data_IF_678309805738
#
_entry.id   IF_678309805738
#
_cell.length_a   1.000
_cell.length_b   1.000
_cell.length_c   1.000
_cell.angle_alpha   90.00
_cell.angle_beta   90.00
_cell.angle_gamma   90.00
#
_symmetry.space_group_name_H-M   'P 1'
#
loop_
_entity.id
_entity.type
_entity.pdbx_description
1 polymer ?
#
# COMPACT_ATOMS: atom_id res chain seq x y z
N UNK A 1 14.30 -2.93 -24.98
CA UNK A 1 13.83 -3.92 -24.85
C UNK A 1 12.15 -3.97 -23.67
N UNK A 2 11.44 -4.96 -23.37
CA UNK A 2 9.85 -3.70 -22.52
C UNK A 2 9.86 -5.55 -21.12
N UNK A 3 9.55 -4.75 -20.28
CA UNK A 3 9.11 -6.21 -19.05
C UNK A 3 7.83 -5.41 -18.90
N UNK A 4 6.46 -6.44 -18.81
CA UNK A 4 5.27 -5.83 -18.58
C UNK A 4 5.42 -6.24 -17.20
N UNK A 5 4.42 -5.17 -16.28
CA UNK A 5 3.96 -4.96 -15.15
C UNK A 5 2.97 -4.19 -14.61
N UNK A 6 1.93 -5.27 -14.14
CA UNK A 6 0.67 -4.89 -13.91
C UNK A 6 0.26 -4.33 -12.75
N UNK A 7 0.99 -3.12 -12.47
CA UNK A 7 0.87 -2.40 -11.06
C UNK A 7 0.32 -1.30 -10.93
N UNK A 8 -0.03 -0.50 -9.67
CA UNK A 8 -0.95 0.46 -10.09
C UNK A 8 0.31 1.61 -9.75
N UNK A 9 -0.24 2.71 -10.22
CA UNK A 9 0.52 4.17 -9.56
C UNK A 9 -0.12 4.32 -8.57
N UNK A 10 0.34 5.18 -7.56
CA UNK A 10 0.19 5.59 -6.17
C UNK A 10 0.43 7.17 -6.70
N UNK A 11 -0.41 8.43 -6.29
CA UNK A 11 -0.21 9.27 -5.62
C UNK A 11 -0.62 9.93 -4.65
N UNK A 12 0.70 10.05 -3.82
CA UNK A 12 -0.21 10.92 -2.10
C UNK A 12 -0.26 12.00 -1.65
N UNK A 13 -1.32 12.53 -1.59
CA UNK A 13 -2.04 13.87 -1.74
C UNK A 13 -1.25 14.82 -2.22
N UNK A 14 -1.26 15.35 -3.57
CA UNK A 14 -0.70 16.13 -4.49
C UNK A 14 0.62 16.14 -4.62
N UNK A 15 1.26 15.39 -3.83
CA UNK A 15 2.44 14.46 -4.23
C UNK A 15 3.33 14.24 -5.45
N UNK A 16 4.28 13.71 -5.33
CA UNK A 16 5.03 13.20 -6.94
C UNK A 16 4.16 11.86 -7.42
N UNK A 17 4.14 11.15 -7.94
CA UNK A 17 3.92 9.46 -8.50
C UNK A 17 4.71 8.71 -8.07
N UNK A 18 4.51 7.41 -7.74
CA UNK A 18 5.32 6.39 -7.46
C UNK A 18 4.41 4.86 -7.88
N UNK A 19 5.28 3.75 -8.62
CA UNK A 19 4.69 2.61 -8.69
C UNK A 19 5.33 1.62 -7.34
N UNK A 20 4.92 1.37 -6.55
CA UNK A 20 5.98 0.22 -5.48
C UNK A 20 6.09 -0.98 -6.18
N UNK A 21 5.22 -1.86 -6.97
CA UNK A 21 5.72 -2.82 -8.32
C UNK A 21 6.82 -2.40 -8.83
N UNK A 22 6.96 -1.97 -9.84
CA UNK A 22 7.83 -1.58 -10.61
C UNK A 22 8.89 -1.39 -9.98
N UNK A 23 9.02 -0.51 -9.02
CA UNK A 23 10.31 -0.56 -8.05
C UNK A 23 11.05 -1.50 -7.46
N UNK A 24 9.96 -2.52 -7.36
CA UNK A 24 10.64 -4.09 -6.53
C UNK A 24 11.15 -4.78 -7.80
N UNK A 25 10.32 -4.92 -9.11
CA UNK A 25 10.57 -5.47 -9.90
C UNK A 25 12.35 -4.97 -10.56
N UNK A 26 12.33 -3.76 -10.67
CA UNK A 26 13.28 -3.37 -10.76
C UNK A 26 14.81 -3.86 -10.10
N UNK A 27 14.07 -3.48 -8.76
CA UNK A 27 15.35 -4.24 -7.87
C UNK A 27 15.93 -5.27 -7.66
N UNK A 28 14.63 -6.23 -8.36
CA UNK A 28 14.53 -7.91 -7.91
C UNK A 28 15.17 -8.00 -9.71
N UNK A 29 14.90 -7.48 -10.42
CA UNK A 29 15.98 -7.55 -12.17
C UNK A 29 17.36 -7.74 -12.06
N UNK A 30 17.45 -6.64 -11.23
CA UNK A 30 19.28 -6.71 -11.36
C UNK A 30 19.62 -6.82 -10.20
N UNK A 31 19.17 -7.45 -9.51
CA UNK A 31 19.83 -8.28 -7.96
C UNK A 31 19.74 -9.96 -9.25
N UNK A 32 19.09 -10.21 -9.63
CA UNK A 32 18.72 -12.02 -10.39
C UNK A 32 20.04 -11.47 -11.52
N UNK A 33 20.23 -10.31 -12.08
CA UNK A 33 20.95 -10.32 -13.57
C UNK A 33 22.38 -9.67 -13.28
N UNK A 34 22.78 -9.08 -11.99
CA UNK A 34 24.31 -8.55 -11.66
C UNK A 34 25.44 -8.94 -12.05
N UNK A 35 25.59 -10.45 -12.11
CA UNK A 35 26.74 -11.21 -12.25
C UNK A 35 26.77 -11.31 -14.05
N UNK A 36 25.51 -11.58 -14.66
CA UNK A 36 25.64 -11.78 -16.12
C UNK A 36 25.65 -10.65 -16.57
N UNK A 37 25.88 -9.05 -16.02
CA UNK A 37 25.87 -7.85 -16.55
C UNK A 37 26.78 -7.57 -16.66
N UNK A 38 27.80 -7.81 -15.23
CA UNK A 38 28.87 -7.50 -14.73
C UNK A 38 30.12 -8.26 -15.59
N UNK A 39 29.47 -9.71 -16.07
CA UNK A 39 30.57 -10.52 -16.94
C UNK A 39 30.56 -9.90 -17.97
N UNK A 40 29.63 -9.34 -18.68
CA UNK A 40 29.60 -9.12 -19.99
C UNK A 40 29.96 -7.51 -20.25
N UNK A 41 30.05 -6.73 -19.26
CA UNK A 41 30.79 -5.59 -19.88
C UNK A 41 32.04 -5.37 -18.92
N UNK A 42 32.65 -6.40 -18.08
CA UNK A 42 33.53 -6.13 -17.42
C UNK A 42 33.71 -5.28 -16.46
N UNK A 43 33.03 -4.77 -16.02
CA UNK A 43 32.40 -3.64 -15.26
C UNK A 43 31.38 -3.52 -14.20
N UNK A 44 31.67 -2.90 -13.01
CA UNK A 44 30.56 -2.87 -12.36
C UNK A 44 29.36 -2.30 -12.76
N UNK A 45 28.43 -3.15 -12.00
CA UNK A 45 26.83 -2.80 -12.33
C UNK A 45 26.22 -1.05 -12.48
N UNK A 46 27.23 -0.72 -11.35
CA UNK A 46 26.92 1.04 -11.08
C UNK A 46 27.19 1.74 -11.97
N UNK A 47 28.53 1.58 -12.99
CA UNK A 47 28.92 2.35 -14.14
C UNK A 47 28.30 1.58 -15.38
N UNK A 48 27.67 0.36 -15.11
CA UNK A 48 26.95 0.38 -16.55
C UNK A 48 25.86 -0.21 -16.44
N UNK A 49 24.99 0.21 -15.72
CA UNK A 49 23.30 0.13 -15.20
C UNK A 49 22.72 2.13 -14.46
N UNK A 50 21.88 1.99 -15.63
CA UNK A 50 21.07 3.53 -15.00
C UNK A 50 19.59 3.50 -15.05
N UNK A 51 18.98 4.22 -13.66
CA UNK A 51 17.70 3.71 -13.78
C UNK A 51 16.80 5.25 -13.68
N UNK A 52 16.17 5.22 -14.77
CA UNK A 52 14.98 6.58 -14.95
C UNK A 52 14.30 6.59 -14.49
N UNK A 53 13.49 7.65 -14.42
CA UNK A 53 11.99 7.80 -14.44
C UNK A 53 11.00 9.29 -14.82
N UNK A 54 10.27 9.19 -14.99
CA UNK A 54 9.65 10.85 -14.74
C UNK A 54 9.32 11.68 -13.57
N UNK A 55 9.24 10.43 -12.61
CA UNK A 55 9.25 10.95 -10.61
C UNK A 55 9.86 10.85 -9.62
N UNK A 56 10.14 11.82 -8.90
CA UNK A 56 10.84 12.08 -8.03
C UNK A 56 10.61 11.02 -6.90
N UNK A 57 8.94 10.86 -6.53
CA UNK A 57 8.54 9.88 -5.55
C UNK A 57 9.34 8.27 -5.87
N UNK A 58 8.88 7.83 -7.53
CA UNK A 58 9.40 7.03 -8.21
C UNK A 58 11.18 6.30 -7.94
N UNK A 59 11.94 7.90 -8.06
CA UNK A 59 12.90 7.18 -7.22
C UNK A 59 13.39 7.15 -6.03
N UNK A 60 12.94 7.37 -5.13
CA UNK A 60 12.84 7.09 -3.61
C UNK A 60 12.68 5.39 -3.51
N UNK A 61 11.72 5.39 -4.30
CA UNK A 61 10.79 4.02 -4.27
C UNK A 61 11.97 3.23 -4.77
N UNK A 62 12.35 3.42 -5.61
CA UNK A 62 13.64 2.39 -6.07
C UNK A 62 14.70 2.60 -5.67
N UNK A 63 15.45 3.64 -4.73
CA UNK A 63 16.25 3.23 -4.02
C UNK A 63 16.10 2.40 -2.88
N UNK A 64 15.01 2.59 -2.02
CA UNK A 64 14.20 1.99 -0.95
C UNK A 64 14.61 0.43 -1.46
N UNK A 65 14.17 0.03 -2.83
CA UNK A 65 14.01 -1.43 -2.95
C UNK A 65 15.42 -1.98 -3.00
N UNK A 66 16.22 -1.00 -3.68
CA UNK A 66 17.82 -1.71 -4.13
C UNK A 66 18.38 -1.41 -2.36
N UNK A 67 17.98 -0.70 -1.38
CA UNK A 67 18.60 -0.48 -0.26
C UNK A 67 17.94 -2.01 0.37
N UNK A 68 16.78 -2.80 0.56
CA UNK A 68 16.40 -3.86 1.14
C UNK A 68 16.94 -4.89 0.14
N UNK A 69 17.04 -5.00 -0.91
CA UNK A 69 17.81 -5.62 -1.56
C UNK A 69 19.54 -5.78 -1.70
N UNK A 70 20.42 -5.31 -0.56
CA UNK A 70 21.68 -4.78 -1.07
C UNK A 70 22.71 -4.27 -2.08
N UNK A 71 21.65 -4.10 -3.32
CA UNK A 71 22.66 -3.98 -4.46
C UNK A 71 23.39 -2.39 -4.11
N UNK A 72 22.70 -1.95 -3.71
CA UNK A 72 23.44 -0.30 -3.11
C UNK A 72 24.56 -0.92 -1.98
N UNK A 73 25.69 -1.72 -1.84
CA UNK A 73 26.44 -1.74 -0.70
C UNK A 73 27.15 -0.65 -0.21
N UNK A 74 27.04 -1.07 1.11
CA UNK A 74 27.95 0.22 1.87
C UNK A 74 29.24 0.59 1.76
N UNK A 75 29.78 1.07 0.42
CA UNK A 75 30.96 1.37 0.09
C UNK A 75 30.29 2.87 -0.73
N UNK A 76 30.66 3.73 -0.37
CA UNK A 76 30.90 5.35 -0.78
C UNK A 76 31.08 5.55 -2.25
N UNK A 77 31.88 4.37 -2.74
CA UNK A 77 32.00 4.69 -4.28
C UNK A 77 31.37 3.63 -4.90
N UNK A 78 30.66 4.03 -6.11
CA UNK A 78 29.81 3.30 -6.57
C UNK A 78 28.51 3.23 -6.30
N UNK A 79 27.42 3.86 -6.08
CA UNK A 79 26.15 3.90 -6.11
C UNK A 79 25.24 3.61 -7.26
N UNK A 80 24.42 3.05 -7.76
CA UNK A 80 23.40 2.87 -8.78
C UNK A 80 22.92 3.82 -9.31
N UNK A 81 22.89 4.89 -10.10
CA UNK A 81 22.74 5.75 -10.66
C UNK A 81 21.13 5.42 -10.87
N UNK A 82 20.29 6.48 -9.85
CA UNK A 82 19.03 6.40 -9.96
C UNK A 82 18.51 7.73 -10.15
N UNK A 83 17.47 8.47 -10.94
CA UNK A 83 17.22 9.46 -11.27
C UNK A 83 16.40 10.42 -11.91
N UNK A 84 15.69 11.06 -11.91
CA UNK A 84 14.35 11.39 -13.02
C UNK A 84 15.20 11.61 -14.48
N UNK A 85 14.13 11.98 -15.16
CA UNK A 85 14.76 11.97 -16.46
C UNK A 85 15.33 13.82 -16.48
N UNK A 86 15.64 14.36 -16.12
CA UNK A 86 15.89 15.63 -15.76
C UNK A 86 17.31 15.65 -15.09
N UNK A 87 17.48 14.88 -14.19
CA UNK A 87 18.79 15.16 -13.07
C UNK A 87 19.50 13.77 -13.66
N UNK A 88 18.92 12.97 -14.95
CA UNK A 88 20.77 12.54 -15.29
C UNK A 88 20.54 12.64 -16.80
N UNK A 89 20.50 14.06 -16.92
CA UNK A 89 21.32 15.06 -17.86
C UNK A 89 22.54 14.88 -18.22
N UNK A 90 23.43 14.26 -19.07
CA UNK A 90 24.85 14.39 -19.63
C UNK A 90 24.96 12.86 -19.01
N UNK A 91 24.92 12.32 -18.11
CA UNK A 91 25.25 10.44 -17.81
C UNK A 91 24.80 9.49 -18.68
N UNK A 92 25.35 9.16 -19.34
CA UNK A 92 25.13 8.11 -19.91
C UNK A 92 25.46 6.48 -19.64
N UNK A 93 24.75 5.50 -20.16
CA UNK A 93 24.93 4.17 -19.56
C UNK A 93 24.97 3.61 -20.71
N UNK A 94 25.58 2.09 -20.55
CA UNK A 94 25.18 0.77 -21.93
C UNK A 94 24.23 0.70 -21.49
N UNK A 95 23.47 0.15 -20.27
CA UNK A 95 21.94 -0.07 -20.08
C UNK A 95 21.11 0.89 -19.30
N UNK A 96 19.81 1.26 -19.86
CA UNK A 96 18.86 2.06 -19.15
C UNK A 96 17.80 1.61 -18.81
N UNK A 97 17.27 1.16 -17.57
CA UNK A 97 16.29 1.36 -17.41
C UNK A 97 15.21 2.17 -17.02
N UNK A 98 13.70 2.39 -17.62
CA UNK A 98 12.86 3.44 -17.58
C UNK A 98 11.83 2.83 -17.14
N UNK A 99 11.07 3.52 -15.66
CA UNK A 99 10.31 3.30 -14.86
C UNK A 99 8.75 4.39 -15.23
N UNK A 100 7.93 3.72 -16.35
CA UNK A 100 7.00 5.07 -16.34
C UNK A 100 6.13 5.13 -15.19
N UNK A 101 5.71 4.73 -14.18
CA UNK A 101 5.10 4.63 -13.32
C UNK A 101 3.42 4.46 -13.16
N UNK A 102 3.17 4.75 -14.84
CA UNK A 102 1.56 5.06 -14.60
C UNK A 102 1.21 3.50 -15.31
N UNK A 103 -0.30 2.96 -15.39
CA UNK A 103 -0.56 2.07 -16.11
C UNK A 103 -1.69 1.97 -16.50
N UNK A 104 -2.70 1.06 -17.24
CA UNK A 104 -3.74 1.29 -18.02
C UNK A 104 -4.91 2.21 -16.75
N UNK A 105 -4.86 1.86 -15.79
CA UNK A 105 -5.87 2.69 -15.10
C UNK A 105 -5.96 4.27 -14.34
N UNK A 106 -4.58 4.35 -15.65
CA UNK A 106 -4.41 6.30 -15.90
C UNK A 106 -4.43 6.90 -17.10
N UNK A 107 -4.58 8.02 -17.29
CA UNK A 107 -4.38 8.03 -18.10
C UNK A 107 -2.66 8.52 -19.43
N UNK A 108 -2.04 8.60 -18.31
CA UNK A 108 -0.58 8.55 -18.88
C UNK A 108 -0.07 9.82 -19.48
N UNK A 109 -1.06 10.77 -19.82
CA UNK A 109 -1.01 11.98 -20.84
C UNK A 109 0.44 12.66 -20.44
N UNK A 110 0.88 12.58 -19.52
CA UNK A 110 2.30 13.41 -18.72
C UNK A 110 3.53 12.63 -19.69
N UNK A 111 3.48 11.79 -20.52
CA UNK A 111 4.33 10.98 -20.74
C UNK A 111 4.43 11.40 -22.32
N UNK A 112 3.28 11.98 -22.85
CA UNK A 112 2.99 12.28 -24.31
C UNK A 112 2.81 14.02 -23.99
N UNK A 113 2.93 14.52 -23.44
CA UNK A 113 2.62 16.17 -23.19
C UNK A 113 4.17 16.85 -23.65
N UNK A 114 5.41 15.91 -23.06
CA UNK A 114 6.34 16.61 -23.19
C UNK A 114 7.21 15.26 -23.60
N UNK A 115 7.16 15.22 -24.89
CA UNK A 115 8.21 14.53 -25.92
C UNK A 115 9.46 14.49 -25.46
N UNK A 116 10.33 15.62 -24.69
CA UNK A 116 11.74 14.95 -24.66
C UNK A 116 11.74 14.52 -22.96
N UNK A 117 10.94 13.82 -22.23
CA UNK A 117 11.30 12.87 -21.21
C UNK A 117 11.35 11.68 -21.86
N UNK A 118 10.65 11.36 -23.07
CA UNK A 118 10.93 9.67 -23.34
C UNK A 118 12.05 10.07 -24.39
N UNK A 119 12.18 11.16 -25.32
CA UNK A 119 13.62 10.80 -25.51
C UNK A 119 14.98 11.42 -24.93
N UNK A 120 15.01 11.77 -23.93
CA UNK A 120 15.96 12.17 -23.27
C UNK A 120 16.42 11.01 -22.31
N UNK A 121 15.37 9.79 -21.90
CA UNK A 121 15.33 8.94 -21.33
C UNK A 121 15.98 7.70 -22.22
N UNK A 122 15.59 7.66 -23.33
CA UNK A 122 16.18 6.81 -24.65
C UNK A 122 17.77 7.41 -24.56
N UNK A 123 17.99 8.61 -24.97
CA UNK A 123 19.30 9.10 -25.34
C UNK A 123 20.55 9.01 -24.30
N UNK A 124 20.06 8.07 -23.18
CA UNK A 124 21.14 7.96 -22.19
C UNK A 124 21.77 6.28 -22.70
N UNK A 125 20.57 5.57 -22.82
CA UNK A 125 21.05 4.18 -23.61
C UNK A 125 22.23 4.62 -24.06
N UNK A 126 23.47 3.47 -24.31
CA UNK A 126 24.08 3.47 -25.61
C UNK A 126 24.17 2.27 -26.18
N UNK A 127 23.73 1.12 -25.13
CA UNK A 127 23.31 -0.44 -25.81
C UNK A 127 22.34 -0.48 -25.71
N UNK A 128 21.51 -1.16 -24.34
CA UNK A 128 19.87 -0.74 -24.66
C UNK A 128 19.33 -0.36 -23.31
N UNK A 129 18.01 0.51 -24.05
CA UNK A 129 16.81 0.95 -23.16
C UNK A 129 15.73 -0.29 -22.93
N UNK A 130 15.74 -0.56 -22.01
CA UNK A 130 14.45 -1.49 -21.13
C UNK A 130 13.36 -0.49 -20.24
N UNK A 131 12.40 -0.99 -20.34
CA UNK A 131 11.04 -0.31 -19.88
C UNK A 131 10.68 -1.18 -19.35
N UNK A 132 10.46 -1.08 -17.81
CA UNK A 132 9.69 -1.80 -17.20
C UNK A 132 8.06 -1.02 -16.47
N UNK A 133 6.91 -1.25 -16.69
CA UNK A 133 6.14 -0.76 -16.33
C UNK A 133 4.77 -1.34 -17.24
N UNK A 134 3.79 -0.96 -17.18
CA UNK A 134 2.55 -1.37 -17.87
C UNK A 134 2.11 -1.14 -19.86
N UNK A 135 2.87 -2.19 -20.27
CA UNK A 135 2.54 -2.54 -21.67
C UNK A 135 1.73 -2.17 -22.47
N UNK A 136 0.23 -2.53 -21.80
CA UNK A 136 -0.95 -2.34 -22.11
C UNK A 136 -1.53 -0.58 -22.33
N UNK A 137 -0.40 0.24 -21.58
CA UNK A 137 -0.81 1.61 -21.97
C UNK A 137 0.41 2.55 -22.61
N UNK A 138 1.39 1.78 -23.32
CA UNK A 138 2.55 1.94 -23.90
C UNK A 138 1.72 1.60 -25.92
N UNK A 139 1.11 0.07 -25.79
CA UNK A 139 0.61 -0.71 -27.02
C UNK A 139 -0.38 0.25 -27.59
N UNK A 140 -1.41 1.14 -27.07
CA UNK A 140 -2.80 1.17 -27.36
C UNK A 140 -2.36 2.66 -27.51
N UNK A 141 -1.54 3.29 -27.72
CA UNK A 141 -1.45 4.19 -27.81
C UNK A 141 -1.37 4.74 -29.68
N UNK A 142 -1.56 6.42 -30.00
CA UNK A 142 -1.61 6.71 -31.43
C UNK A 142 -0.15 6.38 -31.91
N UNK A 143 0.19 5.65 -33.12
CA UNK A 143 1.52 5.90 -33.77
C UNK A 143 2.33 6.86 -33.74
N UNK A 144 1.55 8.19 -33.45
CA UNK A 144 2.49 9.58 -33.68
C UNK A 144 2.74 10.17 -32.71
N UNK A 145 2.15 9.47 -31.47
CA UNK A 145 2.32 9.97 -29.64
C UNK A 145 4.13 9.80 -29.53
N UNK A 146 4.41 9.78 -28.40
CA UNK A 146 5.75 9.41 -27.81
C UNK A 146 6.45 8.70 -27.33
N UNK A 147 4.53 7.89 -26.61
CA UNK A 147 4.75 6.28 -26.16
C UNK A 147 4.25 5.28 -27.78
N UNK A 148 3.20 5.96 -28.53
CA UNK A 148 2.98 4.49 -29.28
C UNK A 148 4.43 4.92 -30.52
N UNK A 149 5.50 5.83 -30.89
CA UNK A 149 6.73 5.80 -31.15
C UNK A 149 7.61 4.93 -30.59
N UNK A 150 7.50 4.84 -29.26
CA UNK A 150 8.32 3.93 -28.47
C UNK A 150 7.79 2.51 -28.49
N UNK A 151 6.38 2.64 -28.61
CA UNK A 151 5.65 1.12 -28.60
C UNK A 151 5.94 0.33 -30.15
N UNK A 152 6.45 0.69 -30.94
CA UNK A 152 7.04 0.59 -32.51
C UNK A 152 8.12 -0.13 -32.73
N UNK A 153 9.01 0.46 -31.36
CA UNK A 153 10.31 -0.15 -31.25
C UNK A 153 10.56 -1.15 -30.32
N UNK A 154 9.47 -1.53 -29.37
CA UNK A 154 9.40 -2.34 -28.21
C UNK A 154 8.65 -3.27 -28.78
N UNK A 155 7.78 -3.40 -29.13
CA UNK A 155 7.09 -4.31 -30.16
C UNK A 155 7.15 -5.02 -31.49
N UNK A 156 8.58 -4.39 -31.79
CA UNK A 156 8.81 -4.87 -33.12
C UNK A 156 9.34 -6.52 -33.53
N UNK A 157 9.77 -6.77 -32.04
CA UNK A 157 10.15 -8.52 -31.79
C UNK A 157 9.69 -8.92 -30.88
N UNK A 158 9.15 -10.51 -30.66
CA UNK A 158 8.94 -10.85 -29.63
C UNK A 158 9.97 -11.33 -28.81
N UNK A 159 11.23 -10.53 -29.50
CA UNK A 159 12.39 -11.31 -28.44
C UNK A 159 12.57 -9.81 -27.68
N UNK A 160 12.06 -8.69 -27.80
CA UNK A 160 12.21 -7.43 -27.05
C UNK A 160 11.54 -7.48 -26.09
N UNK A 161 10.56 -8.64 -25.54
CA UNK A 161 9.87 -8.88 -24.11
C UNK A 161 10.87 -10.00 -23.14
N UNK A 162 11.47 -9.18 -22.29
CA UNK A 162 12.35 -9.76 -21.33
C UNK A 162 10.99 -10.34 -20.47
N UNK A 163 11.68 -12.04 -20.23
CA UNK A 163 11.01 -13.22 -19.71
C UNK A 163 11.64 -12.74 -17.76
N UNK A 164 11.09 -11.98 -17.21
CA UNK A 164 11.30 -12.44 -15.52
C UNK A 164 10.03 -12.32 -15.04
N UNK A 165 9.64 -13.40 -13.98
CA UNK A 165 8.90 -13.39 -13.14
C UNK A 165 9.20 -13.16 -11.93
N UNK A 166 8.85 -12.02 -11.75
CA UNK A 166 8.87 -11.48 -9.71
C UNK A 166 8.41 -12.34 -9.14
N UNK A 167 8.74 -13.17 -8.32
CA UNK A 167 8.71 -13.87 -7.30
C UNK A 167 8.33 -12.67 -6.07
N UNK A 168 7.37 -11.90 -6.06
CA UNK A 168 7.54 -11.41 -4.54
C UNK A 168 8.30 -12.37 -3.41
N UNK A 169 9.10 -11.76 -2.43
CA UNK A 169 9.80 -12.80 -1.74
C UNK A 169 8.59 -13.38 -0.80
N UNK A 170 8.92 -14.39 -0.72
CA UNK A 170 7.68 -15.46 -0.15
C UNK A 170 8.02 -15.27 1.18
N UNK A 171 8.93 -14.45 2.03
CA UNK A 171 9.45 -13.83 3.21
C UNK A 171 8.57 -12.70 3.39
N UNK A 172 8.17 -12.15 2.58
CA UNK A 172 7.53 -10.92 2.75
C UNK A 172 5.78 -11.25 2.49
N UNK A 173 5.72 -12.51 2.05
CA UNK A 173 4.44 -12.57 1.75
C UNK A 173 3.89 -14.17 1.88
N UNK A 174 4.83 -14.62 2.47
CA UNK A 174 4.40 -15.71 3.85
C UNK A 174 3.74 -15.65 4.78
N UNK A 175 3.77 -14.30 5.42
CA UNK A 175 2.10 -14.06 6.06
C UNK A 175 1.26 -14.47 4.75
N UNK A 176 0.77 -15.27 4.69
CA UNK A 176 -0.91 -15.64 4.23
C UNK A 176 -1.36 -14.59 4.28
N UNK A 177 -1.65 -13.28 3.52
CA UNK A 177 -2.50 -12.68 3.33
C UNK A 177 -3.68 -13.26 3.19
N UNK A 178 -4.64 -13.82 3.46
CA UNK A 178 -5.87 -14.46 3.84
C UNK A 178 -6.62 -13.19 3.35
N UNK A 179 -7.18 -12.87 2.57
CA UNK A 179 -8.44 -12.10 2.70
C UNK A 179 -9.53 -12.62 2.50
N UNK A 180 -9.89 -12.70 3.74
CA UNK A 180 -11.35 -13.13 4.12
C UNK A 180 -12.25 -11.86 4.60
N UNK A 181 -13.54 -12.11 4.56
CA UNK A 181 -14.94 -11.23 4.74
C UNK A 181 -15.89 -11.53 5.98
N UNK A 182 -16.01 -10.70 6.65
CA UNK A 182 -16.92 -10.90 7.92
C UNK A 182 -18.42 -10.55 7.62
N UNK A 183 -19.12 -11.45 7.74
CA UNK A 183 -20.77 -10.87 7.34
C UNK A 183 -21.75 -10.94 9.04
N UNK A 184 -22.53 -10.17 9.17
CA UNK A 184 -23.57 -9.25 10.08
C UNK A 184 -22.82 -9.89 11.87
N UNK A 185 -23.28 -10.03 12.78
CA UNK A 185 -23.15 -9.59 13.72
C UNK A 185 -21.77 -10.35 14.96
N UNK A 186 -22.40 -11.71 14.28
CA UNK A 186 -21.90 -13.13 15.09
C UNK A 186 -20.48 -13.50 14.65
N UNK A 187 -20.28 -13.30 13.22
CA UNK A 187 -18.93 -13.37 12.39
C UNK A 187 -18.30 -12.22 12.91
N UNK A 188 -18.53 -10.99 13.16
CA UNK A 188 -17.56 -9.90 13.92
C UNK A 188 -17.40 -10.60 15.36
N UNK A 189 -18.67 -10.44 16.23
CA UNK A 189 -18.42 -10.76 17.68
C UNK A 189 -17.44 -11.61 17.81
N UNK A 190 -17.92 -12.77 17.08
CA UNK A 190 -16.91 -14.08 17.13
C UNK A 190 -14.99 -13.57 16.41
N UNK A 191 -14.99 -13.20 15.46
CA UNK A 191 -13.86 -12.35 14.93
C UNK A 191 -13.19 -11.79 16.43
N UNK A 192 -13.58 -10.72 16.93
CA UNK A 192 -12.86 -10.09 17.93
C UNK A 192 -12.76 -11.00 19.00
N UNK A 193 -13.38 -11.72 19.19
CA UNK A 193 -13.05 -12.47 20.59
C UNK A 193 -11.69 -13.53 19.80
N UNK A 194 -12.00 -14.31 19.18
CA UNK A 194 -11.18 -15.01 18.55
C UNK A 194 -9.26 -14.09 18.28
N UNK A 195 -9.78 -12.89 18.02
CA UNK A 195 -8.74 -11.74 17.78
C UNK A 195 -7.90 -11.46 19.70
N UNK A 196 -9.14 -11.19 20.24
CA UNK A 196 -8.61 -11.23 21.75
C UNK A 196 -7.96 -12.66 22.19
N UNK A 197 -8.14 -13.47 21.47
CA UNK A 197 -7.67 -15.01 22.37
C UNK A 197 -5.90 -15.19 21.91
N UNK A 198 -6.17 -14.92 20.72
CA UNK A 198 -5.14 -15.08 19.69
C UNK A 198 -3.68 -14.29 19.58
N UNK A 199 -3.73 -12.96 20.01
CA UNK A 199 -2.81 -12.10 20.25
C UNK A 199 -1.28 -12.01 21.00
N UNK A 200 -0.69 -11.65 20.75
CA UNK A 200 0.69 -12.19 21.24
C UNK A 200 1.40 -10.91 22.22
N UNK A 201 0.87 -9.82 21.86
CA UNK A 201 1.70 -8.18 22.17
C UNK A 201 0.81 -7.44 22.52
N UNK A 202 -0.08 -7.04 21.32
CA UNK A 202 -0.71 -5.81 21.25
C UNK A 202 -2.10 -5.81 20.46
N UNK A 203 -3.06 -5.33 20.85
CA UNK A 203 -4.32 -5.02 19.89
C UNK A 203 -4.88 -3.68 20.15
N UNK A 204 -5.00 -2.95 18.93
CA UNK A 204 -6.23 -1.92 18.85
C UNK A 204 -7.67 -2.16 18.09
N UNK A 205 -8.03 -1.30 19.36
CA UNK A 205 -9.76 -1.41 18.62
C UNK A 205 -10.17 0.08 18.48
N UNK A 206 -10.54 0.45 17.03
CA UNK A 206 -11.07 1.67 16.31
C UNK A 206 -12.35 1.56 16.39
N UNK A 207 -13.63 2.27 17.36
CA UNK A 207 -14.75 1.62 17.05
C UNK A 207 -15.51 3.46 17.30
N UNK A 208 -16.33 4.32 16.65
CA UNK A 208 -16.64 5.24 16.79
C UNK A 208 -17.68 5.62 18.50
N UNK A 209 -18.07 4.44 18.29
CA UNK A 209 -19.33 4.44 19.22
C UNK A 209 -18.78 3.12 20.59
N UNK A 210 -19.26 3.50 21.70
CA UNK A 210 -18.77 2.27 22.75
C UNK A 210 -20.03 2.55 23.86
N UNK A 211 -20.62 1.31 23.59
CA UNK A 211 -21.65 1.09 24.60
C UNK A 211 -21.10 0.14 25.49
N UNK A 212 -21.32 0.12 27.18
CA UNK A 212 -20.83 -1.15 27.69
C UNK A 212 -21.51 -1.93 27.82
N UNK A 213 -23.15 -1.45 27.82
CA UNK A 213 -24.00 -2.65 27.96
C UNK A 213 -23.48 -3.94 26.80
N UNK A 214 -23.03 -3.42 25.58
CA UNK A 214 -22.54 -4.00 24.08
C UNK A 214 -21.36 -4.94 24.61
N UNK A 215 -20.58 -4.05 25.64
CA UNK A 215 -19.10 -5.00 25.35
C UNK A 215 -19.26 -6.05 26.70
N UNK A 216 -20.10 -6.13 27.90
CA UNK A 216 -20.91 -7.31 28.60
C UNK A 216 -21.15 -8.14 27.63
N UNK A 217 -22.82 -7.88 26.91
CA UNK A 217 -23.46 -8.64 26.26
C UNK A 217 -22.41 -9.82 25.44
N UNK A 218 -21.45 -9.13 24.53
CA UNK A 218 -20.82 -9.94 23.85
C UNK A 218 -19.46 -11.22 24.06
N UNK A 219 -19.21 -11.23 25.72
CA UNK A 219 -18.65 -11.69 26.02
C UNK A 219 -17.12 -11.00 25.31
N UNK A 220 -16.77 -9.73 25.08
CA UNK A 220 -15.49 -9.48 24.93
C UNK A 220 -14.98 -8.77 26.25
N UNK A 221 -15.87 -8.40 27.33
CA UNK A 221 -15.24 -8.07 28.85
C UNK A 221 -14.08 -9.44 29.57
N UNK A 222 -15.09 -10.34 29.04
CA UNK A 222 -14.36 -11.61 29.39
C UNK A 222 -12.66 -12.13 28.64
N UNK A 223 -12.91 -11.60 27.16
CA UNK A 223 -12.29 -12.19 26.75
C UNK A 223 -11.00 -10.98 26.75
N UNK A 224 -11.17 -10.09 26.84
CA UNK A 224 -10.10 -8.68 27.41
C UNK A 224 -9.56 -8.80 28.37
N UNK A 225 -10.17 -8.93 29.24
CA UNK A 225 -9.40 -9.16 30.88
C UNK A 225 -8.54 -10.41 30.60
N UNK A 226 -9.15 -11.88 29.77
CA UNK A 226 -7.94 -13.05 29.93
C UNK A 226 -6.92 -12.61 28.70
N UNK A 227 -6.90 -11.81 27.90
CA UNK A 227 -5.67 -10.86 27.12
C UNK A 227 -4.72 -10.19 27.64
N UNK A 228 -5.08 -9.12 28.86
CA UNK A 228 -4.44 -8.74 29.63
C UNK A 228 -4.05 -9.29 30.64
N UNK A 229 -4.35 -10.12 31.20
CA UNK A 229 -3.57 -11.61 31.98
C UNK A 229 -2.78 -11.83 31.72
N UNK A 230 -2.52 -12.50 30.19
CA UNK A 230 -1.58 -12.87 29.32
C UNK A 230 -0.54 -11.13 29.41
N UNK A 231 -0.71 -10.76 29.51
CA UNK A 231 0.56 -9.36 29.21
C UNK A 231 -0.05 -8.72 27.89
N UNK A 232 -1.06 -8.87 27.40
CA UNK A 232 -1.27 -8.23 26.00
C UNK A 232 -1.62 -6.63 26.14
N UNK A 233 -1.29 -6.09 25.69
CA UNK A 233 -1.32 -4.47 25.54
C UNK A 233 -2.67 -4.17 24.30
N UNK A 234 -4.28 -3.62 25.12
CA UNK A 234 -5.41 -3.08 24.67
C UNK A 234 -5.28 -1.91 24.40
N UNK A 235 -5.63 -1.37 23.39
CA UNK A 235 -6.17 0.00 23.30
C UNK A 235 -7.21 0.41 22.28
N UNK A 236 -8.53 1.01 22.94
CA UNK A 236 -9.84 1.13 22.26
C UNK A 236 -9.56 2.95 21.92
N UNK A 237 -10.11 2.99 20.34
CA UNK A 237 -9.74 4.01 20.09
C UNK A 237 -11.60 4.74 20.06
N UNK A 238 -11.99 5.18 20.83
CA UNK A 238 -13.68 5.88 20.18
C UNK A 238 -13.85 7.49 19.86
N UNK A 239 -14.79 7.76 19.07
CA UNK A 239 -14.91 9.20 19.25
C UNK A 239 -15.66 9.96 19.55
N UNK A 240 -15.28 10.72 20.46
CA UNK A 240 -16.36 11.58 21.55
C UNK A 240 -17.97 12.67 20.89
N UNK A 241 -17.76 12.54 19.70
CA UNK A 241 -19.18 13.20 19.33
C UNK A 241 -20.32 12.43 18.95
N UNK A 242 -19.52 11.27 18.36
CA UNK A 242 -19.92 10.23 18.20
C UNK A 242 -20.97 9.38 19.13
N UNK A 243 -20.38 9.72 20.19
CA UNK A 243 -21.00 9.38 21.41
C UNK A 243 -22.15 9.73 21.89
N UNK A 244 -22.15 10.90 21.54
CA UNK A 244 -23.10 12.19 22.02
C UNK A 244 -24.28 12.99 20.90
N UNK A 245 -23.54 12.44 19.98
CA UNK A 245 -24.19 12.97 18.84
C UNK A 245 -25.75 12.68 18.81
N UNK A 246 -26.75 13.65 17.88
CA UNK A 246 -28.10 13.51 17.62
C UNK A 246 -28.81 13.27 19.12
N UNK A 247 -28.66 13.70 19.95
CA UNK A 247 -29.35 13.53 21.13
C UNK A 247 -29.88 14.91 21.75
N UNK A 248 -31.00 14.63 22.27
CA UNK A 248 -31.87 15.58 22.42
C UNK A 248 -30.78 16.34 23.93
N UNK A 249 -30.98 18.07 23.96
CA UNK A 249 -29.73 18.42 24.93
C UNK A 249 -30.06 17.51 26.54
N UNK A 250 -31.06 17.37 26.95
CA UNK A 250 -31.79 17.09 28.10
C UNK A 250 -31.03 15.07 27.82
N UNK A 251 -30.80 14.43 27.35
CA UNK A 251 -29.75 13.59 26.97
C UNK A 251 -28.35 13.31 26.90
N UNK A 252 -27.71 14.64 26.36
CA UNK A 252 -26.57 14.76 26.18
C UNK A 252 -25.88 14.41 27.56
N UNK A 253 -26.18 14.71 28.64
CA UNK A 253 -25.25 14.95 29.64
C UNK A 253 -25.39 13.64 30.39
N UNK A 254 -26.44 12.40 30.05
CA UNK A 254 -26.43 11.07 30.29
C UNK A 254 -25.61 10.50 29.70
N UNK A 255 -26.17 10.70 28.20
CA UNK A 255 -25.17 9.86 27.44
C UNK A 255 -23.46 10.29 27.36
N UNK A 256 -23.08 11.32 27.94
CA UNK A 256 -21.70 11.55 28.39
C UNK A 256 -20.78 10.85 29.52
N UNK A 257 -21.98 11.24 30.88
CA UNK A 257 -21.95 10.16 31.59
C UNK A 257 -21.97 9.00 31.68
N UNK A 258 -22.50 7.90 30.95
CA UNK A 258 -22.39 6.56 30.51
C UNK A 258 -21.14 6.23 29.80
N UNK A 259 -20.83 7.45 28.19
CA UNK A 259 -19.46 7.31 27.89
C UNK A 259 -18.39 7.17 29.27
N UNK A 260 -18.55 8.21 29.93
CA UNK A 260 -17.22 8.30 31.02
C UNK A 260 -16.98 7.28 31.67
N UNK A 261 -18.20 6.31 32.46
CA UNK A 261 -18.28 5.10 33.06
C UNK A 261 -17.69 3.93 32.39
N UNK A 262 -17.99 3.68 30.43
CA UNK A 262 -17.45 2.95 30.32
C UNK A 262 -15.91 3.22 29.63
N UNK A 263 -15.53 4.00 30.04
CA UNK A 263 -14.12 4.26 29.61
C UNK A 263 -13.34 4.25 30.83
N UNK A 264 -13.90 4.64 32.28
CA UNK A 264 -13.24 4.97 33.55
C UNK A 264 -12.86 3.10 33.86
N UNK A 265 -14.52 2.21 33.13
CA UNK A 265 -14.37 0.83 34.07
C UNK A 265 -13.24 -0.01 32.49
N UNK A 266 -13.14 0.24 31.81
CA UNK A 266 -11.73 -0.48 30.59
C UNK A 266 -10.52 0.10 31.08
N UNK A 267 -10.45 1.19 31.66
CA UNK A 267 -9.06 1.87 32.13
C UNK A 267 -8.71 1.35 33.17
N UNK A 268 -9.70 0.54 34.30
CA UNK A 268 -9.61 -0.01 35.45
C UNK A 268 -9.42 -1.08 35.28
N UNK A 269 -9.59 -1.91 34.18
CA UNK A 269 -9.35 -2.97 33.81
C UNK A 269 -7.56 -3.18 33.05
N UNK A 270 -7.31 -2.01 32.62
CA UNK A 270 -5.77 -2.00 32.28
C UNK A 270 -5.86 -2.12 30.32
N UNK A 271 -7.02 -1.42 30.04
CA UNK A 271 -7.17 -1.31 28.85
C UNK A 271 -6.81 0.07 28.57
N UNK A 272 -6.38 0.44 27.87
CA UNK A 272 -5.89 2.21 27.16
C UNK A 272 -7.02 2.72 26.64
N UNK A 273 -7.50 3.81 26.86
CA UNK A 273 -9.15 4.03 26.17
C UNK A 273 -8.65 5.66 25.74
N UNK A 274 -8.63 5.71 24.41
CA UNK A 274 -8.82 7.09 24.19
C UNK A 274 -9.37 7.82 23.02
N UNK A 275 -10.03 9.11 23.65
CA UNK A 275 -11.15 9.81 23.87
C UNK A 275 -10.95 10.65 21.95
N UNK A 276 -11.35 10.79 21.23
CA UNK A 276 -10.57 11.36 19.90
C UNK A 276 -11.61 11.74 19.19
N UNK A 277 -11.75 13.07 18.34
CA UNK A 277 -12.57 13.71 17.54
C UNK A 277 -12.60 13.27 16.14
N UNK A 278 -13.98 13.18 15.77
CA UNK A 278 -13.74 13.27 13.97
C UNK A 278 -13.70 11.73 13.32
N UNK A 279 -13.79 10.43 14.21
CA UNK A 279 -13.04 9.36 14.06
C UNK A 279 -14.43 8.42 13.63
N UNK A 280 -14.83 7.73 12.55
CA UNK A 280 -15.63 7.52 11.96
C UNK A 280 -15.06 5.95 11.21
N UNK A 281 -14.12 5.66 11.61
CA UNK A 281 -13.56 4.56 11.44
C UNK A 281 -13.49 3.12 12.00
N UNK A 282 -13.82 2.09 11.96
CA UNK A 282 -14.11 0.34 12.10
C UNK A 282 -13.26 -0.65 11.92
N UNK A 283 -12.11 -0.11 13.01
CA UNK A 283 -10.71 -1.03 12.81
C UNK A 283 -10.33 -2.38 14.04
N UNK A 284 -10.06 -3.14 13.45
CA UNK A 284 -9.22 -3.56 14.56
C UNK A 284 -7.49 -3.66 14.05
N UNK A 285 -6.26 -3.76 14.69
CA UNK A 285 -5.38 -4.47 14.29
C UNK A 285 -5.16 -5.21 15.67
N UNK A 286 -4.36 -6.58 15.33
CA UNK A 286 -3.55 -7.33 16.07
C UNK A 286 -2.29 -7.72 15.64
N UNK A 287 -1.13 -7.39 16.60
CA UNK A 287 0.49 -7.94 16.66
C UNK A 287 1.28 -7.11 15.61
N UNK A 288 0.35 -6.26 14.16
CA UNK A 288 0.90 -5.87 13.30
C UNK A 288 0.43 -7.10 12.18
N UNK A 289 -0.06 -7.91 12.02
CA UNK A 289 -0.05 -9.52 11.15
C UNK A 289 -1.43 -9.29 10.50
N UNK A 290 -2.42 -8.77 11.83
CA UNK A 290 -3.70 -8.95 11.31
C UNK A 290 -4.31 -7.22 10.86
N UNK A 291 -4.79 -7.16 10.28
CA UNK A 291 -5.68 -5.89 9.73
C UNK A 291 -7.32 -5.84 9.55
N UNK A 292 -8.16 -5.99 10.36
CA UNK A 292 -9.69 -5.63 10.01
C UNK A 292 -10.28 -4.44 9.93
N UNK A 293 -10.99 -4.39 8.47
CA UNK A 293 -11.52 -2.72 8.53
C UNK A 293 -12.49 -3.10 8.06
N UNK A 294 -13.74 -2.43 8.04
CA UNK A 294 -14.84 -2.10 7.42
C UNK A 294 -16.06 -1.35 8.59
N UNK A 295 -17.47 -1.88 7.97
CA UNK A 295 -18.68 -0.98 8.60
C UNK A 295 -19.15 -0.92 9.86
N UNK A 296 -18.68 -2.31 10.44
CA UNK A 296 -19.17 -2.74 11.59
C UNK A 296 -18.40 -2.40 13.05
N UNK A 297 -19.61 -1.60 13.37
CA UNK A 297 -19.71 -1.00 14.80
C UNK A 297 -19.78 -2.13 16.22
N UNK A 298 -17.85 -2.55 16.49
CA UNK A 298 -17.63 -2.86 17.31
C UNK A 298 -18.44 -3.40 18.74
N UNK A 299 -18.21 -1.96 19.49
CA UNK A 299 -18.64 -1.89 20.63
C UNK A 299 -20.34 -1.33 20.66
N UNK A 300 -21.00 -0.97 19.52
CA UNK A 300 -22.35 -0.85 19.75
C UNK A 300 -23.51 -1.39 19.08
N UNK A 301 -22.77 -2.41 17.90
CA UNK A 301 -24.19 -3.08 16.73
C UNK A 301 -24.75 -3.79 17.44
N UNK A 302 -26.02 -3.32 17.57
CA UNK A 302 -27.16 -4.52 18.31
C UNK A 302 -27.64 -5.62 17.03
N UNK A 303 -28.30 -6.85 17.41
CA UNK A 303 -28.28 -7.67 16.61
C UNK A 303 -29.35 -7.41 15.40
N UNK A 304 -30.32 -6.42 15.79
CA UNK A 304 -31.12 -6.14 14.87
C UNK A 304 -31.14 -5.28 13.78
N UNK A 305 -30.09 -4.34 14.04
CA UNK A 305 -29.99 -2.94 13.14
C UNK A 305 -29.38 -3.09 11.99
N UNK A 306 -29.25 -4.25 11.69
CA UNK A 306 -28.29 -4.87 10.08
C UNK A 306 -29.32 -5.55 8.96
N UNK A 307 -30.27 -4.96 9.26
CA UNK A 307 -31.47 -5.38 8.04
C UNK A 307 -31.61 -4.82 6.87
N UNK A 308 -31.40 -3.60 6.90
CA UNK A 308 -31.66 -2.44 6.07
C UNK A 308 -30.52 -1.68 5.69
N UNK A 309 -29.13 -2.54 5.17
CA UNK A 309 -28.36 -1.91 4.30
C UNK A 309 -28.07 -2.23 3.33
N UNK A 310 -29.49 -2.15 1.95
CA UNK A 310 -29.18 -2.59 0.71
C UNK A 310 -28.09 -1.92 0.42
N UNK A 311 -26.45 -2.48 -0.20
CA UNK A 311 -25.43 -1.51 -1.40
C UNK A 311 -26.33 -0.92 -2.15
N UNK A 312 -26.21 0.75 -2.28
CA UNK A 312 -26.55 1.29 -3.59
C UNK A 312 -25.53 0.82 -4.37
N UNK A 313 -25.52 0.03 -5.24
CA UNK A 313 -25.18 -0.09 -6.62
C UNK A 313 -25.25 1.34 -7.10
N UNK A 314 -24.02 1.93 -6.85
CA UNK A 314 -23.59 3.33 -7.77
C UNK A 314 -23.73 2.90 -9.12
N UNK A 315 -24.92 2.37 -10.27
CA UNK A 315 -24.87 2.46 -11.67
C UNK A 315 -24.41 3.82 -12.41
N UNK A 316 -23.24 3.52 -12.53
CA UNK A 316 -23.19 5.02 -13.71
C UNK A 316 -23.10 4.35 -15.31
N UNK A 317 -23.79 4.05 -15.40
CA UNK A 317 -24.58 4.15 -16.60
C UNK A 317 -23.68 5.81 -17.72
N UNK A 318 -22.79 5.21 -18.69
CA UNK A 318 -22.89 6.37 -19.69
C UNK A 318 -21.13 5.99 -20.15
#
# INVERSE_FOLDING_TARGET
>A
GSLHIDGRGMKPNGGSRYNPLEAETIAAWLVAHKDDIERHYGEPLYKVVGVVTPFSAQVNAIKTSLRKLEINGKDEQGSLTVGTVHSLQGAERAIVLFSPVYSKHEDGRFLDSNSSILNVAVSRAKDSFLVFGDMDLIEMQPAFSPRGLLAKYLFSSDNNALQFEFQKRQDLISAHTQISTLHGVEQHDGFLNKTLAGAQKKITIISPWLSWQKVEQTGFLASMALARSRGIDITVVTDKNCNIAHVDDDKRQEKQHLLNDAVEKLNKMGIATKLVNRVHSKIVIEDEELLCVGSFNWFSAAPVSYTHLRAHETRHDL
#
